data_IF_789990840109
#
_entry.id   IF_789990840109
#
_cell.length_a   1.000
_cell.length_b   1.000
_cell.length_c   1.000
_cell.angle_alpha   90.00
_cell.angle_beta   90.00
_cell.angle_gamma   90.00
#
_symmetry.space_group_name_H-M   'P 1'
#
loop_
_entity.id
_entity.type
_entity.pdbx_description
1 polymer ?
#
# COMPACT_ATOMS: atom_id res chain seq x y z
N UNK A 1 30.97 -20.08 -4.99
CA UNK A 1 32.42 -19.73 -5.96
C UNK A 1 32.57 -18.50 -5.02
N UNK A 2 34.12 -18.52 -4.85
CA UNK A 2 34.81 -17.49 -4.65
C UNK A 2 35.56 -16.23 -5.98
N UNK A 3 34.52 -16.09 -6.73
CA UNK A 3 35.00 -15.24 -8.19
C UNK A 3 36.34 -14.21 -7.84
N UNK A 4 36.87 -14.38 -7.99
CA UNK A 4 38.63 -13.93 -8.17
C UNK A 4 38.41 -12.83 -9.35
N UNK A 5 37.88 -11.58 -9.23
CA UNK A 5 37.63 -10.42 -9.65
C UNK A 5 38.61 -9.84 -10.62
N UNK A 6 39.89 -10.27 -9.97
CA UNK A 6 41.11 -9.45 -9.70
C UNK A 6 41.96 -10.65 -10.89
N UNK A 7 41.47 -11.53 -10.99
CA UNK A 7 42.48 -12.68 -11.60
C UNK A 7 41.94 -12.15 -13.37
N UNK A 8 40.85 -12.09 -13.30
CA UNK A 8 40.20 -11.48 -14.91
C UNK A 8 39.82 -10.30 -15.28
N UNK A 9 39.87 -10.09 -14.55
CA UNK A 9 39.99 -8.01 -14.98
C UNK A 9 41.15 -7.79 -15.36
N UNK A 10 41.15 -6.87 -16.80
CA UNK A 10 42.41 -6.74 -17.47
C UNK A 10 42.99 -5.36 -16.85
N UNK A 11 42.26 -4.78 -15.77
CA UNK A 11 43.03 -4.20 -14.72
C UNK A 11 42.91 -3.97 -13.99
N UNK A 12 43.55 -3.38 -12.67
CA UNK A 12 43.16 -2.97 -11.53
C UNK A 12 42.70 -1.62 -11.44
N UNK A 13 41.44 -1.39 -11.36
CA UNK A 13 40.78 -0.02 -11.59
C UNK A 13 39.24 -0.21 -10.53
N UNK A 14 39.42 1.12 -9.79
CA UNK A 14 38.05 1.16 -8.76
C UNK A 14 36.98 1.33 -10.08
N UNK A 15 37.09 1.73 -11.53
CA UNK A 15 35.34 1.71 -12.30
C UNK A 15 35.20 0.51 -12.77
N UNK A 16 36.35 -0.71 -12.71
CA UNK A 16 36.06 -2.05 -12.99
C UNK A 16 35.34 -2.50 -11.58
N UNK A 17 35.81 -2.77 -10.73
CA UNK A 17 35.97 -2.73 -9.46
C UNK A 17 34.18 -2.62 -8.82
N UNK A 18 33.99 -1.27 -9.40
CA UNK A 18 32.52 -0.96 -8.66
C UNK A 18 31.93 -1.48 -10.46
N UNK A 19 31.87 -1.85 -11.39
CA UNK A 19 30.95 -2.54 -12.12
C UNK A 19 30.66 -4.12 -11.79
N UNK A 20 31.69 -4.87 -11.08
CA UNK A 20 31.56 -6.01 -10.60
C UNK A 20 30.85 -6.26 -9.46
N UNK A 21 30.76 -5.36 -8.65
CA UNK A 21 30.23 -4.89 -7.50
C UNK A 21 28.75 -4.73 -7.77
N UNK A 22 28.28 -4.44 -9.08
CA UNK A 22 26.99 -4.01 -9.83
C UNK A 22 25.76 -5.24 -9.86
N UNK A 23 25.55 -6.22 -9.17
CA UNK A 23 25.03 -7.35 -9.30
C UNK A 23 23.95 -7.62 -8.82
N UNK A 24 23.35 -6.80 -7.87
CA UNK A 24 21.98 -6.99 -7.01
C UNK A 24 21.50 -5.66 -5.64
N UNK A 25 23.14 -5.51 -5.09
CA UNK A 25 22.49 -5.07 -4.07
C UNK A 25 23.19 -3.84 -3.31
N UNK A 26 22.36 -2.42 -4.48
CA UNK A 26 23.66 -1.02 -4.18
C UNK A 26 23.05 -1.15 -2.87
N UNK A 27 23.20 -0.86 -1.68
CA UNK A 27 23.09 -0.66 -0.11
C UNK A 27 24.36 0.37 0.49
N UNK A 28 24.08 1.92 -0.15
CA UNK A 28 24.86 2.47 1.73
C UNK A 28 26.05 2.24 1.75
N UNK A 29 26.78 3.22 1.34
CA UNK A 29 27.49 4.23 1.90
C UNK A 29 28.92 4.66 0.72
N UNK A 30 29.33 5.68 0.11
CA UNK A 30 29.82 5.89 -0.77
C UNK A 30 31.57 5.69 0.27
N UNK A 31 31.76 6.39 0.75
CA UNK A 31 32.86 5.87 2.22
C UNK A 31 32.95 4.16 2.09
N UNK A 32 31.94 3.31 2.53
CA UNK A 32 32.21 2.20 2.65
C UNK A 32 32.60 1.45 1.48
N UNK A 33 32.35 1.36 0.32
CA UNK A 33 32.71 1.10 -0.90
C UNK A 33 33.93 1.42 -0.93
N UNK A 34 34.65 2.89 -0.98
CA UNK A 34 35.92 3.37 -1.28
C UNK A 34 36.32 2.34 0.07
N UNK A 35 36.78 2.32 1.11
CA UNK A 35 37.18 1.47 2.25
C UNK A 35 37.31 0.16 1.76
N UNK A 36 36.73 -0.46 1.15
CA UNK A 36 36.23 -1.57 0.64
C UNK A 36 37.48 -2.12 -0.17
N UNK A 37 37.48 -1.34 -1.48
CA UNK A 37 38.43 -1.35 -2.23
C UNK A 37 39.92 -0.67 -2.17
N UNK A 38 39.61 -0.16 -1.38
CA UNK A 38 40.99 0.43 -1.06
C UNK A 38 42.02 -0.84 0.24
N UNK A 39 40.93 -1.38 0.68
CA UNK A 39 41.70 -2.42 2.04
C UNK A 39 41.99 -3.35 0.79
N UNK A 40 41.03 -4.11 0.01
CA UNK A 40 41.77 -5.20 -1.08
C UNK A 40 42.72 -4.78 -1.74
N UNK A 41 43.21 -3.61 -2.20
CA UNK A 41 44.21 -2.99 -2.75
C UNK A 41 45.24 -3.23 -1.96
N UNK A 42 45.08 -2.79 -0.43
CA UNK A 42 46.20 -2.54 0.29
C UNK A 42 46.99 -4.25 0.78
N UNK A 43 45.81 -5.33 1.04
CA UNK A 43 46.03 -6.67 1.05
C UNK A 43 46.66 -7.11 -0.02
N UNK A 44 46.34 -7.38 -1.57
CA UNK A 44 46.99 -7.21 -2.66
C UNK A 44 48.30 -7.04 -2.70
N UNK A 45 48.89 -5.60 -2.26
CA UNK A 45 49.55 -4.76 -2.08
C UNK A 45 51.02 -5.30 -1.51
N UNK A 46 50.43 -6.54 -0.13
CA UNK A 46 51.17 -7.37 0.71
C UNK A 46 51.29 -8.51 0.40
N UNK A 47 50.25 -9.26 -0.10
CA UNK A 47 50.27 -10.98 -0.16
C UNK A 47 49.91 -11.31 -1.59
N UNK A 48 49.90 -10.71 -2.73
CA UNK A 48 50.04 -11.09 -4.20
C UNK A 48 51.30 -11.49 -4.58
N UNK A 49 51.23 -12.22 -5.96
CA UNK A 49 52.38 -12.44 -6.63
C UNK A 49 53.24 -11.12 -7.42
N UNK A 50 54.60 -11.10 -7.89
CA UNK A 50 55.18 -10.19 -7.98
C UNK A 50 54.29 -8.87 -8.74
N UNK A 51 53.93 -9.38 -9.73
CA UNK A 51 53.07 -8.51 -10.72
C UNK A 51 51.99 -7.84 -10.49
N UNK A 52 50.97 -8.57 -9.63
CA UNK A 52 49.74 -8.20 -9.09
C UNK A 52 50.09 -7.65 -7.99
N UNK A 53 50.97 -7.25 -7.22
CA UNK A 53 51.68 -6.65 -6.35
C UNK A 53 52.24 -5.28 -6.34
N UNK A 54 53.05 -5.26 -7.60
CA UNK A 54 53.36 -4.04 -7.98
C UNK A 54 51.60 -3.36 -8.72
N UNK A 55 51.24 -3.70 -9.52
CA UNK A 55 50.04 -3.45 -10.10
C UNK A 55 48.79 -2.79 -8.99
N UNK A 56 48.95 -3.60 -7.84
CA UNK A 56 47.98 -2.75 -6.70
C UNK A 56 48.42 -1.92 -6.38
N UNK A 57 50.54 -2.01 -6.06
CA UNK A 57 51.19 -0.62 -5.94
C UNK A 57 50.70 1.03 -6.61
N UNK A 58 50.82 0.20 -7.74
CA UNK A 58 50.16 1.54 -8.76
C UNK A 58 49.07 2.17 -8.64
N UNK A 59 48.43 1.31 -8.58
CA UNK A 59 46.76 1.61 -8.51
C UNK A 59 46.72 2.61 -7.14
N UNK A 60 47.41 2.00 -6.18
CA UNK A 60 46.75 2.79 -5.26
C UNK A 60 47.70 4.33 -5.21
N UNK A 61 48.75 4.29 -5.42
CA UNK A 61 49.70 5.29 -5.87
C UNK A 61 48.66 6.36 -6.62
N UNK A 62 48.30 5.91 -7.74
CA UNK A 62 47.03 6.89 -8.43
C UNK A 62 45.55 6.99 -8.40
N UNK A 63 45.43 6.15 -6.92
CA UNK A 63 44.28 6.40 -6.37
C UNK A 63 43.23 7.49 -6.82
N UNK A 64 43.80 8.56 -6.26
CA UNK A 64 43.25 10.11 -6.16
C UNK A 64 42.74 10.38 -7.90
N UNK A 65 44.01 10.33 -8.67
CA UNK A 65 43.42 10.42 -9.85
C UNK A 65 42.22 9.50 -10.48
N UNK A 66 42.27 8.18 -10.37
CA UNK A 66 41.37 7.43 -10.65
C UNK A 66 39.85 7.54 -9.93
N UNK A 67 39.77 8.12 -8.32
CA UNK A 67 38.44 9.06 -8.21
C UNK A 67 37.80 9.90 -8.57
N UNK A 68 38.86 10.87 -8.79
CA UNK A 68 38.55 12.06 -10.10
C UNK A 68 38.67 11.83 -11.62
N UNK A 69 38.69 10.51 -12.18
CA UNK A 69 38.26 10.20 -13.30
C UNK A 69 36.84 10.59 -13.93
N UNK A 70 36.58 11.27 -15.11
CA UNK A 70 35.48 11.24 -15.31
C UNK A 70 34.65 9.72 -15.94
N UNK A 71 35.09 8.87 -15.75
CA UNK A 71 34.24 8.02 -15.83
C UNK A 71 33.75 7.39 -14.06
N UNK A 72 34.60 7.46 -13.44
CA UNK A 72 34.35 7.21 -12.35
C UNK A 72 32.77 8.39 -11.76
N UNK A 73 33.43 9.42 -11.85
CA UNK A 73 32.03 10.50 -11.72
C UNK A 73 30.59 9.99 -12.53
N UNK A 74 30.79 9.42 -13.94
CA UNK A 74 29.69 9.42 -14.43
C UNK A 74 28.85 8.23 -14.10
N UNK A 75 30.30 7.04 -13.71
CA UNK A 75 29.57 5.95 -13.12
C UNK A 75 28.22 6.15 -11.68
N UNK A 76 28.81 7.08 -10.66
CA UNK A 76 28.55 7.52 -9.31
C UNK A 76 27.28 8.59 -9.71
N UNK A 77 26.92 9.26 -11.05
CA UNK A 77 25.87 10.10 -11.13
C UNK A 77 24.86 9.15 -11.48
N UNK A 78 25.33 7.98 -12.28
CA UNK A 78 23.95 7.41 -13.00
C UNK A 78 23.52 6.25 -11.85
N UNK A 79 24.20 5.65 -10.86
CA UNK A 79 23.87 5.16 -9.70
C UNK A 79 22.75 6.26 -8.80
N UNK A 80 23.30 6.88 -8.13
CA UNK A 80 22.48 8.54 -7.55
C UNK A 80 21.29 8.59 -8.33
N UNK A 81 21.00 8.33 -9.47
CA UNK A 81 19.98 9.06 -10.43
C UNK A 81 18.89 7.66 -10.54
N UNK A 82 19.43 6.46 -10.25
CA UNK A 82 18.81 5.31 -10.35
C UNK A 82 17.86 5.07 -8.96
N UNK A 83 19.03 5.25 -7.86
CA UNK A 83 18.37 5.55 -6.41
C UNK A 83 17.44 6.63 -6.06
N UNK A 84 17.40 7.96 -6.73
CA UNK A 84 16.36 8.81 -6.90
C UNK A 84 15.04 8.07 -7.45
N UNK A 85 15.39 7.50 -8.30
CA UNK A 85 14.10 7.12 -8.93
C UNK A 85 13.06 6.13 -8.48
N UNK A 86 14.14 5.12 -7.97
CA UNK A 86 13.57 4.17 -6.72
C UNK A 86 12.82 4.31 -5.66
N UNK A 87 13.67 5.44 -4.55
CA UNK A 87 12.74 6.24 -4.21
C UNK A 87 11.61 6.97 -4.39
N UNK A 88 11.69 8.09 -5.50
CA UNK A 88 10.51 8.87 -5.72
C UNK A 88 9.74 7.69 -6.29
N UNK A 89 9.86 6.52 -7.10
CA UNK A 89 8.52 5.88 -7.36
C UNK A 89 7.79 5.29 -6.30
N UNK A 90 8.95 4.59 -5.25
CA UNK A 90 8.53 4.29 -3.65
C UNK A 90 7.25 5.34 -3.18
N UNK A 91 8.30 6.73 -3.18
CA UNK A 91 6.91 7.72 -2.69
C UNK A 91 5.71 7.48 -3.09
N UNK A 92 5.63 7.76 -4.80
CA UNK A 92 4.62 7.76 -5.24
C UNK A 92 3.71 6.58 -5.62
N UNK A 93 3.98 5.40 -4.83
CA UNK A 93 3.24 3.67 -4.65
C UNK A 93 2.81 4.15 -3.45
N UNK A 94 3.48 4.47 -2.43
CA UNK A 94 2.81 4.64 -0.87
C UNK A 94 2.14 5.90 -1.05
N UNK A 95 2.17 6.92 -1.88
CA UNK A 95 0.94 8.23 -1.98
C UNK A 95 -0.23 7.92 -2.21
N UNK A 96 -0.34 6.54 -3.59
CA UNK A 96 -1.47 6.05 -4.58
C UNK A 96 -1.97 5.42 -3.42
N UNK A 97 -1.65 4.39 -2.84
CA UNK A 97 -1.98 3.78 -1.79
C UNK A 97 -2.94 4.17 -0.46
N UNK A 98 -2.37 5.09 -0.19
CA UNK A 98 -2.63 5.99 0.87
C UNK A 98 -4.11 6.92 0.60
N UNK A 99 -3.95 6.95 -0.73
CA UNK A 99 -5.32 7.88 -1.63
C UNK A 99 -6.27 6.50 -1.71
N UNK A 100 -6.45 5.47 -2.19
CA UNK A 100 -6.54 4.50 -2.43
C UNK A 100 -7.81 4.13 -1.20
N UNK A 101 -6.86 3.57 -0.42
CA UNK A 101 -7.65 3.39 1.25
C UNK A 101 -8.55 4.29 1.85
N UNK A 102 -8.01 5.88 1.34
CA UNK A 102 -8.88 7.20 1.78
C UNK A 102 -10.37 6.50 1.22
N UNK A 103 -9.87 6.91 -0.42
CA UNK A 103 -11.45 6.52 -0.88
C UNK A 103 -12.27 5.11 -0.85
N UNK A 104 -11.82 4.30 -0.44
CA UNK A 104 -12.33 2.82 -0.03
C UNK A 104 -13.53 3.36 1.41
N UNK A 105 -12.11 3.57 2.24
CA UNK A 105 -13.10 4.35 3.71
C UNK A 105 -14.39 5.41 3.01
N UNK A 106 -14.07 6.35 3.39
CA UNK A 106 -15.43 7.14 2.04
C UNK A 106 -16.46 6.39 1.68
N UNK A 107 -15.92 4.95 0.52
CA UNK A 107 -17.28 4.20 0.07
C UNK A 107 -17.94 3.73 1.38
N UNK A 108 -17.26 3.13 1.76
CA UNK A 108 -17.69 1.67 2.80
C UNK A 108 -18.29 2.77 3.89
N UNK A 109 -18.07 3.89 4.36
CA UNK A 109 -19.31 4.69 5.42
C UNK A 109 -20.37 5.21 4.80
N UNK A 110 -20.05 5.43 3.34
CA UNK A 110 -21.42 6.03 2.68
C UNK A 110 -22.45 4.76 2.66
N UNK A 111 -21.56 3.79 2.00
CA UNK A 111 -22.49 2.47 1.73
C UNK A 111 -23.35 2.11 3.06
N UNK A 112 -22.39 2.29 4.63
CA UNK A 112 -23.02 2.38 5.94
C UNK A 112 -24.23 2.84 6.18
N UNK A 113 -23.76 4.39 5.91
CA UNK A 113 -25.25 5.59 6.36
C UNK A 113 -26.48 5.56 5.20
N UNK A 114 -26.08 4.66 3.81
CA UNK A 114 -27.30 4.43 2.97
C UNK A 114 -28.20 3.55 3.74
N UNK A 115 -26.84 2.06 4.02
CA UNK A 115 -27.81 1.08 4.28
C UNK A 115 -28.69 1.29 6.19
N UNK A 116 -28.22 2.55 6.88
CA UNK A 116 -28.29 2.86 8.01
C UNK A 116 -30.04 3.87 7.53
N UNK A 117 -29.90 4.94 6.73
CA UNK A 117 -31.15 5.06 6.05
C UNK A 117 -32.07 4.59 5.93
N UNK A 118 -32.10 3.36 4.74
CA UNK A 118 -32.78 2.37 4.32
C UNK A 118 -33.53 1.73 5.22
N UNK A 119 -32.54 1.01 6.52
CA UNK A 119 -33.40 -0.04 7.27
C UNK A 119 -34.48 1.43 8.71
N UNK A 120 -33.72 2.64 8.32
CA UNK A 120 -34.98 3.72 9.04
C UNK A 120 -36.19 3.53 8.71
N UNK A 121 -36.22 3.93 7.27
CA UNK A 121 -37.38 4.07 6.68
C UNK A 121 -37.87 2.80 6.55
N UNK A 122 -37.58 1.61 6.64
CA UNK A 122 -38.16 0.35 6.40
C UNK A 122 -38.93 0.36 7.91
N UNK A 123 -38.73 0.24 8.93
CA UNK A 123 -38.57 0.78 10.28
C UNK A 123 -39.92 1.66 10.35
N UNK A 124 -39.95 2.88 10.55
CA UNK A 124 -40.69 4.01 9.54
C UNK A 124 -42.37 3.14 9.32
N UNK A 125 -41.86 3.13 7.80
CA UNK A 125 -42.90 2.33 7.13
C UNK A 125 -43.38 1.32 7.83
N UNK A 126 -43.12 0.61 8.27
CA UNK A 126 -44.00 -0.63 9.38
C UNK A 126 -44.68 -0.13 10.52
N UNK A 127 -44.21 0.95 10.95
CA UNK A 127 -44.69 1.57 12.50
C UNK A 127 -46.30 2.15 12.05
N UNK A 128 -45.69 3.28 11.06
CA UNK A 128 -46.84 3.95 10.32
C UNK A 128 -48.01 2.50 9.74
N UNK A 129 -47.43 1.22 9.53
CA UNK A 129 -48.57 0.45 8.94
C UNK A 129 -49.86 -0.36 9.95
N UNK A 130 -48.39 -0.54 11.12
CA UNK A 130 -49.13 -0.91 12.51
C UNK A 130 -50.02 0.19 13.19
N UNK A 131 -49.67 1.24 13.37
CA UNK A 131 -50.60 2.28 13.70
C UNK A 131 -51.83 2.38 13.18
N UNK A 132 -51.61 2.57 11.40
CA UNK A 132 -53.13 2.31 10.88
C UNK A 132 -53.96 1.07 10.75
N UNK A 133 -52.94 -0.15 11.51
CA UNK A 133 -54.43 -1.56 11.36
C UNK A 133 -54.56 -1.47 12.94
N UNK A 134 -54.07 -0.66 13.66
CA UNK A 134 -54.77 -0.39 15.57
C UNK A 134 -55.38 0.68 14.94
N UNK A 135 -55.83 1.48 13.77
CA UNK A 135 -56.80 2.57 14.15
C UNK A 135 -57.92 1.94 13.23
N UNK A 136 -57.72 1.00 12.54
CA UNK A 136 -58.75 0.62 11.67
C UNK A 136 -59.46 -0.54 12.53
N UNK A 137 -58.56 -1.25 13.43
CA UNK A 137 -59.43 -2.23 14.00
C UNK A 137 -60.53 -1.44 15.61
N UNK A 138 -60.23 -0.71 16.05
CA UNK A 138 -60.69 0.48 17.21
C UNK A 138 -61.73 0.97 16.57
N UNK A 139 -62.10 1.20 14.71
CA UNK A 139 -63.00 1.73 14.35
C UNK A 139 -64.52 0.97 13.94
N UNK A 140 -63.72 -0.69 13.79
CA UNK A 140 -64.41 -1.51 13.11
C UNK A 140 -65.28 -2.25 14.71
N UNK A 141 -64.80 -2.17 16.07
CA UNK A 141 -64.88 -2.47 17.40
C UNK A 141 -66.05 -1.58 17.81
N UNK A 142 -66.34 -0.24 17.76
CA UNK A 142 -67.29 0.71 18.11
C UNK A 142 -68.45 0.55 16.98
N UNK A 143 -68.33 -0.39 15.62
CA UNK A 143 -69.64 -0.61 14.94
C UNK A 143 -70.82 -1.49 15.12
N UNK A 144 -70.29 -2.50 16.38
CA UNK A 144 -71.13 -3.54 16.98
C UNK A 144 -72.25 -3.08 17.62
N UNK A 145 -73.47 -2.72 16.69
CA UNK A 145 -74.77 -2.99 17.52
C UNK A 145 -74.90 -3.95 18.78
N UNK A 146 -75.36 -3.15 19.92
CA UNK A 146 -75.81 -4.22 21.19
C UNK A 146 -77.53 -4.12 20.72
N UNK A 147 -77.85 -5.46 20.18
CA UNK A 147 -78.99 -5.92 20.07
C UNK A 147 -79.68 -6.58 21.07
N UNK A 148 -80.11 -5.70 22.01
CA UNK A 148 -80.64 -6.21 23.16
C UNK A 148 -81.79 -5.90 23.04
N UNK A 149 -83.47 -6.51 22.82
CA UNK A 149 -84.46 -6.17 22.92
C UNK A 149 -85.96 -7.10 23.72
N UNK A 150 -85.59 -7.00 24.79
CA UNK A 150 -86.66 -7.73 25.16
C UNK A 150 -88.08 -6.88 25.60
N UNK A 151 -89.11 -7.66 24.75
CA UNK A 151 -90.41 -7.44 25.21
C UNK A 151 -91.65 -6.79 24.65
N UNK A 152 -92.88 -6.52 24.52
CA UNK A 152 -93.89 -6.76 24.87
C UNK A 152 -95.14 -6.05 23.80
N UNK A 153 -95.89 -6.91 23.52
CA UNK A 153 -97.32 -6.61 23.57
C UNK A 153 -97.63 -6.10 22.54
N UNK A 154 -99.28 -6.07 21.54
CA UNK A 154 -100.76 -7.42 21.66
C UNK A 154 -100.96 -6.64 20.21
N UNK A 155 -102.02 -7.78 20.17
CA UNK A 155 -103.42 -7.81 19.44
C UNK A 155 -103.58 -6.05 17.78
N UNK A 156 -104.05 -6.83 16.93
CA UNK A 156 -105.15 -7.47 16.52
C UNK A 156 -105.73 -7.75 14.98
N UNK A 157 -106.09 -8.30 14.56
CA UNK A 157 -106.65 -8.63 13.61
C UNK A 157 -106.74 -8.56 11.78
N UNK A 158 -107.13 -9.52 11.52
CA UNK A 158 -107.79 -9.76 9.80
C UNK A 158 -106.82 -10.50 8.87
N UNK A 159 -107.72 -10.93 7.97
CA UNK A 159 -108.63 -11.85 6.61
C UNK A 159 -107.09 -12.15 6.00
N UNK A 160 -107.23 -13.68 5.42
CA UNK A 160 -108.40 -14.46 4.76
C UNK A 160 -108.46 -15.81 4.71
#
# INVERSE_FOLDING_TARGET
MKTNYFLDSSGWSLLNFLKFQNEETWTADKCKEYNTYVKTLRKKAETSSSNQQQMAKLTLDNYEEEINSKEVKEFWKDVNMKQNAEEQKTVLENLDMAFTMERTLEHNEYINEVGQQRKNLLKKGTEEQEEEKELSTKKSEKRKPSYSGDNLAETEVSRS
#
